data_IF_998918197237
#
_entry.id   IF_998918197237
#
_cell.length_a   1.000
_cell.length_b   1.000
_cell.length_c   1.000
_cell.angle_alpha   90.00
_cell.angle_beta   90.00
_cell.angle_gamma   90.00
#
_symmetry.space_group_name_H-M   'P 1'
#
loop_
_entity.id
_entity.type
_entity.pdbx_description
1 polymer ?
#
# COMPACT_ATOMS: atom_id res chain seq x y z
N UNK A 1 -20.32 2.68 1.50
CA UNK A 1 -20.48 4.21 0.39
C UNK A 1 -19.15 4.11 -0.74
N UNK A 2 -18.78 4.77 -1.68
CA UNK A 2 -17.54 4.77 -2.43
C UNK A 2 -18.26 5.81 -3.41
N UNK A 3 -17.15 6.94 -3.62
CA UNK A 3 -17.58 7.76 -4.41
C UNK A 3 -15.85 8.42 -4.91
N UNK A 4 -16.11 8.88 -6.45
CA UNK A 4 -14.78 8.76 -7.27
C UNK A 4 -14.55 9.73 -8.01
N UNK A 5 -13.83 10.52 -8.43
CA UNK A 5 -13.26 11.19 -9.42
C UNK A 5 -14.74 12.17 -9.80
N UNK A 6 -15.61 13.15 -8.83
CA UNK A 6 -16.35 13.54 -9.11
C UNK A 6 -16.16 15.20 -7.77
N UNK A 7 -17.01 16.49 -8.50
CA UNK A 7 -17.40 17.41 -8.18
C UNK A 7 -18.27 17.51 -6.88
N UNK A 8 -18.61 16.67 -5.78
CA UNK A 8 -19.77 16.82 -4.97
C UNK A 8 -20.29 18.02 -4.40
N UNK A 9 -21.61 17.92 -4.92
CA UNK A 9 -22.88 19.14 -3.91
C UNK A 9 -22.78 19.03 -2.43
N UNK A 10 -22.02 19.26 -1.32
CA UNK A 10 -22.17 19.63 -0.03
C UNK A 10 -22.92 18.91 0.73
N UNK A 11 -24.10 19.57 0.33
CA UNK A 11 -26.08 18.70 0.35
C UNK A 11 -25.90 17.83 0.34
N UNK A 12 -25.44 17.41 -0.72
CA UNK A 12 -26.09 16.07 -0.92
C UNK A 12 -24.86 14.99 -0.63
N UNK A 13 -23.26 15.71 -0.29
CA UNK A 13 -22.30 14.54 0.74
C UNK A 13 -23.44 14.49 1.56
N UNK A 14 -23.75 15.68 2.82
CA UNK A 14 -23.88 15.26 3.59
C UNK A 14 -25.37 14.61 3.96
N UNK A 15 -26.22 14.53 2.58
CA UNK A 15 -27.38 13.75 2.92
C UNK A 15 -26.96 11.98 2.51
N UNK A 16 -25.68 11.89 2.26
CA UNK A 16 -25.11 10.81 1.68
C UNK A 16 -24.24 9.97 3.17
N UNK A 17 -23.74 10.89 4.07
CA UNK A 17 -23.17 10.96 5.17
C UNK A 17 -24.27 10.19 6.57
N UNK A 18 -25.65 11.08 6.50
CA UNK A 18 -26.43 11.32 7.22
C UNK A 18 -26.77 9.76 8.20
N UNK A 19 -26.52 8.48 7.33
CA UNK A 19 -26.80 7.37 7.85
C UNK A 19 -25.66 6.84 8.78
N UNK A 20 -25.88 7.46 10.20
CA UNK A 20 -24.05 6.96 10.94
C UNK A 20 -23.98 5.57 10.96
N UNK A 21 -24.50 5.14 10.62
CA UNK A 21 -23.96 2.89 10.22
C UNK A 21 -23.37 3.40 8.87
N UNK A 22 -22.53 3.61 8.79
CA UNK A 22 -22.07 3.76 7.37
C UNK A 22 -20.76 2.85 8.14
N UNK A 23 -20.44 1.96 7.53
CA UNK A 23 -18.68 1.18 7.89
C UNK A 23 -18.09 1.32 7.21
N UNK A 24 -18.41 1.39 5.83
CA UNK A 24 -16.87 1.64 4.48
C UNK A 24 -17.47 3.17 4.16
N UNK A 25 -16.32 3.89 3.95
CA UNK A 25 -16.41 5.14 3.43
C UNK A 25 -15.05 4.90 2.72
N UNK A 26 -15.12 5.39 1.16
CA UNK A 26 -14.23 5.30 0.16
C UNK A 26 -14.71 6.54 -0.86
N UNK A 27 -13.51 7.54 -0.58
CA UNK A 27 -13.58 9.27 -1.04
C UNK A 27 -12.27 8.71 -1.94
N UNK A 28 -12.30 8.98 -3.59
CA UNK A 28 -11.06 9.03 -4.61
C UNK A 28 -11.32 10.05 -5.27
N UNK A 29 -10.60 11.23 -5.36
CA UNK A 29 -10.42 12.55 -6.08
C UNK A 29 -11.81 13.53 -5.99
N UNK A 30 -12.39 13.38 -4.99
CA UNK A 30 -13.51 13.81 -4.69
C UNK A 30 -13.15 15.58 -4.31
N UNK A 31 -14.03 16.37 -5.05
CA UNK A 31 -13.59 17.82 -4.91
C UNK A 31 -15.12 18.41 -4.20
N UNK A 32 -14.69 19.35 -3.48
CA UNK A 32 -16.00 20.90 -3.41
C UNK A 32 -16.91 20.20 -2.16
N UNK A 33 -16.05 19.50 -1.08
CA UNK A 33 -17.02 18.46 0.35
C UNK A 33 -15.88 19.27 1.21
N UNK A 34 -15.12 19.90 1.07
CA UNK A 34 -14.11 19.95 2.43
C UNK A 34 -14.73 20.75 3.75
N UNK A 35 -15.79 21.42 3.27
CA UNK A 35 -16.32 22.15 4.59
C UNK A 35 -17.28 20.97 5.54
N UNK A 36 -17.39 19.94 4.61
CA UNK A 36 -18.17 18.82 5.32
C UNK A 36 -17.83 17.88 6.17
N UNK A 37 -16.26 18.01 6.15
CA UNK A 37 -15.49 16.62 6.77
C UNK A 37 -15.80 16.50 8.74
N UNK A 38 -15.75 17.78 8.91
CA UNK A 38 -16.40 18.07 10.40
C UNK A 38 -17.57 17.29 10.25
N UNK A 39 -18.68 17.03 9.67
CA UNK A 39 -19.86 16.68 9.59
C UNK A 39 -19.38 14.56 9.98
N UNK A 40 -18.09 14.18 9.19
CA UNK A 40 -18.08 12.92 9.18
C UNK A 40 -17.83 12.00 10.84
N UNK A 41 -17.36 13.04 11.72
CA UNK A 41 -17.41 12.56 13.37
C UNK A 41 -18.65 12.57 13.41
N UNK A 42 -20.02 11.96 12.93
CA UNK A 42 -21.01 11.03 13.37
C UNK A 42 -21.07 10.09 13.31
N UNK A 43 -19.97 9.67 11.88
CA UNK A 43 -19.87 8.16 11.63
C UNK A 43 -19.16 7.48 12.81
N UNK A 44 -19.86 6.65 13.28
CA UNK A 44 -19.60 5.74 14.56
C UNK A 44 -19.09 4.79 14.38
N UNK A 45 -19.56 4.09 13.18
CA UNK A 45 -19.51 2.75 13.02
C UNK A 45 -18.60 2.20 11.94
N UNK A 46 -17.67 2.89 11.43
CA UNK A 46 -16.65 2.94 10.39
C UNK A 46 -15.61 1.79 10.81
N UNK A 47 -15.37 0.83 9.92
CA UNK A 47 -14.71 -0.14 9.98
C UNK A 47 -13.47 0.04 8.69
N UNK A 48 -13.94 0.55 7.34
CA UNK A 48 -13.08 1.22 6.27
C UNK A 48 -12.78 2.31 6.01
N UNK A 49 -11.98 2.75 6.06
CA UNK A 49 -11.44 4.54 5.85
C UNK A 49 -10.78 4.28 4.66
N UNK A 50 -10.99 5.03 3.40
CA UNK A 50 -9.54 5.13 2.67
C UNK A 50 -10.21 6.80 1.68
N UNK A 51 -9.14 7.15 1.61
CA UNK A 51 -9.31 8.64 1.34
C UNK A 51 -7.94 8.98 0.40
N UNK A 52 -8.58 9.26 -1.08
CA UNK A 52 -7.38 9.27 -1.85
C UNK A 52 -7.46 10.70 -2.74
N UNK A 53 -6.39 11.52 -2.56
CA UNK A 53 -6.87 12.67 -3.19
C UNK A 53 -7.73 14.21 -2.83
N UNK A 54 -7.66 13.63 -1.74
CA UNK A 54 -8.07 14.18 -0.78
C UNK A 54 -7.50 15.35 0.71
N UNK A 55 -8.62 16.41 0.36
CA UNK A 55 -7.98 17.56 1.16
C UNK A 55 -8.74 17.85 2.37
N UNK A 56 -8.11 16.64 3.64
CA UNK A 56 -8.41 17.00 5.05
C UNK A 56 -7.75 17.63 5.67
N UNK A 57 -7.92 17.84 6.73
CA UNK A 57 -7.62 18.42 8.12
C UNK A 57 -7.52 17.42 8.94
N UNK A 58 -5.67 17.33 9.21
CA UNK A 58 -4.83 16.11 10.07
C UNK A 58 -5.69 15.64 11.32
N UNK A 59 -6.47 16.94 11.71
CA UNK A 59 -7.10 16.81 13.20
C UNK A 59 -8.76 16.16 13.08
N UNK A 60 -9.26 15.92 11.82
CA UNK A 60 -10.37 15.57 11.20
C UNK A 60 -10.39 14.03 11.37
N UNK A 61 -9.09 13.80 10.38
CA UNK A 61 -8.39 12.14 10.20
C UNK A 61 -8.30 11.95 11.61
N UNK A 62 -7.71 12.33 12.34
CA UNK A 62 -7.20 11.29 13.76
C UNK A 62 -8.81 11.09 14.15
N UNK A 63 -9.27 12.40 14.34
CA UNK A 63 -10.59 12.33 15.66
C UNK A 63 -11.34 11.13 14.92
N UNK A 64 -11.30 10.73 13.37
CA UNK A 64 -12.22 9.88 12.30
C UNK A 64 -11.28 8.34 13.06
N UNK A 65 -10.47 8.62 12.61
CA UNK A 65 -9.12 6.76 13.10
C UNK A 65 -9.79 7.20 14.99
N UNK A 66 -9.57 7.89 16.05
CA UNK A 66 -9.46 7.85 16.78
C UNK A 66 -10.92 6.98 17.82
N UNK A 67 -11.92 7.84 17.26
CA UNK A 67 -13.57 7.35 17.17
C UNK A 67 -14.12 6.15 16.88
N UNK A 68 -13.47 5.63 15.30
CA UNK A 68 -13.71 4.32 14.65
C UNK A 68 -13.00 3.10 15.21
N UNK A 69 -13.49 2.05 14.92
CA UNK A 69 -13.09 0.47 14.85
C UNK A 69 -12.61 0.56 13.90
N UNK A 70 -11.71 0.79 13.43
CA UNK A 70 -10.83 0.91 12.35
C UNK A 70 -10.25 -0.19 11.93
N UNK A 71 -10.49 -1.52 11.03
CA UNK A 71 -9.63 -2.16 10.26
C UNK A 71 -9.08 -2.41 9.06
N UNK A 72 -9.68 -1.25 8.34
CA UNK A 72 -8.64 -0.82 6.95
C UNK A 72 -8.66 0.62 7.25
N UNK A 73 -7.53 0.90 6.73
CA UNK A 73 -7.24 2.53 6.80
C UNK A 73 -6.07 2.44 5.65
N UNK A 74 -6.17 3.11 4.58
CA UNK A 74 -5.57 4.03 3.78
C UNK A 74 -5.74 5.52 3.45
N UNK A 75 -4.99 5.79 2.88
CA UNK A 75 -4.69 7.57 2.77
C UNK A 75 -3.95 7.82 1.81
N UNK A 76 -3.58 8.77 0.84
CA UNK A 76 -2.74 9.46 0.04
C UNK A 76 -2.80 11.14 0.56
N UNK A 77 -1.54 11.46 0.18
CA UNK A 77 -1.67 12.99 -0.15
C UNK A 77 -2.57 13.74 1.03
N UNK A 78 -2.33 13.34 1.81
CA UNK A 78 -2.58 13.96 3.40
C UNK A 78 -1.96 14.65 4.29
N UNK A 79 -1.42 15.84 4.73
CA UNK A 79 -0.23 16.44 5.49
C UNK A 79 -0.62 15.90 6.68
N UNK A 80 -0.56 14.79 7.32
CA UNK A 80 -0.85 14.39 8.86
C UNK A 80 1.20 14.24 9.14
N UNK A 81 1.16 14.55 10.42
CA UNK A 81 2.40 14.60 11.39
C UNK A 81 2.25 12.74 11.66
N UNK A 82 3.37 12.09 11.13
CA UNK A 82 3.63 10.63 11.25
C UNK A 82 3.59 10.21 12.49
N UNK A 83 4.30 10.82 13.33
CA UNK A 83 4.35 10.14 14.81
C UNK A 83 2.79 10.64 15.57
N UNK A 84 2.48 11.53 15.28
CA UNK A 84 0.58 11.92 16.10
C UNK A 84 -0.34 10.50 15.40
N UNK A 85 -0.18 10.61 13.58
CA UNK A 85 -0.57 9.42 13.13
C UNK A 85 -0.44 7.93 14.06
N UNK A 86 0.66 7.83 14.13
CA UNK A 86 0.99 6.14 14.65
C UNK A 86 0.95 6.22 15.99
N UNK A 87 1.18 7.46 16.99
CA UNK A 87 0.16 7.36 18.02
C UNK A 87 -1.26 6.59 18.16
N UNK A 88 -2.02 6.99 17.38
CA UNK A 88 -3.57 6.40 17.61
C UNK A 88 -3.84 5.16 16.77
N UNK A 89 -2.74 4.93 15.85
CA UNK A 89 -3.36 3.54 15.35
C UNK A 89 -2.61 2.51 15.85
N UNK A 90 -1.69 2.90 17.12
CA UNK A 90 -1.27 1.69 18.70
C UNK A 90 -2.08 1.23 19.04
N UNK A 91 -3.45 1.49 19.31
CA UNK A 91 -4.51 1.18 19.45
C UNK A 91 -5.51 0.65 18.92
N UNK A 92 -5.24 0.62 18.06
CA UNK A 92 -6.32 0.01 16.43
C UNK A 92 -5.90 -1.45 16.58
N UNK A 93 -7.03 -2.35 16.11
CA UNK A 93 -6.77 -3.76 15.45
C UNK A 93 -7.01 -3.70 13.69
N UNK A 94 -6.05 -2.70 13.26
CA UNK A 94 -6.00 -3.17 11.82
C UNK A 94 -5.66 -4.41 11.37
N UNK A 95 -6.33 -4.44 10.16
CA UNK A 95 -5.69 -5.43 9.21
C UNK A 95 -4.73 -4.98 8.03
N UNK A 96 -5.31 -4.12 7.47
CA UNK A 96 -4.49 -3.74 6.56
C UNK A 96 -5.09 -1.72 6.79
N UNK A 97 -3.16 -1.66 6.34
CA UNK A 97 -2.49 -0.06 6.55
C UNK A 97 -1.93 0.30 5.38
N UNK A 98 -2.45 1.19 4.64
CA UNK A 98 -1.59 1.74 3.55
C UNK A 98 -1.38 3.33 3.88
N UNK A 99 -0.69 3.95 3.62
CA UNK A 99 0.55 4.84 4.16
C UNK A 99 1.10 5.53 2.89
N UNK A 100 0.92 7.18 2.78
CA UNK A 100 1.96 7.85 2.02
C UNK A 100 2.28 8.64 2.54
N UNK A 101 2.95 8.28 3.91
CA UNK A 101 4.12 9.50 4.65
C UNK A 101 5.49 8.98 4.77
N UNK A 102 6.16 10.21 4.78
CA UNK A 102 7.27 9.53 5.17
C UNK A 102 7.51 8.99 6.57
N UNK A 103 7.64 7.78 6.72
CA UNK A 103 7.64 6.90 7.95
C UNK A 103 9.34 6.30 8.40
N UNK A 104 9.21 6.18 9.92
CA UNK A 104 10.50 5.90 9.96
C UNK A 104 10.38 4.84 11.03
N UNK A 105 11.78 4.23 11.78
CA UNK A 105 11.64 2.86 12.02
C UNK A 105 10.51 2.75 13.81
N UNK A 106 10.82 3.67 14.05
CA UNK A 106 10.24 3.71 15.57
C UNK A 106 8.76 4.00 15.80
N UNK A 107 8.06 4.69 14.24
CA UNK A 107 6.82 4.11 13.75
C UNK A 107 6.29 3.38 13.67
N UNK A 108 7.14 2.15 13.14
CA UNK A 108 6.78 0.55 13.23
C UNK A 108 6.76 0.05 14.59
N UNK A 109 7.68 0.23 15.77
CA UNK A 109 6.97 0.03 16.71
C UNK A 109 6.07 0.17 17.25
N UNK A 110 5.45 1.27 17.28
CA UNK A 110 4.31 1.67 17.58
C UNK A 110 2.91 0.59 17.09
N UNK A 111 3.05 0.00 16.31
CA UNK A 111 2.32 -1.31 15.28
C UNK A 111 2.35 -2.25 16.19
N UNK A 112 3.08 -2.37 17.34
CA UNK A 112 2.76 -3.60 18.16
C UNK A 112 1.97 -4.33 18.78
N UNK A 113 0.79 -3.94 18.58
CA UNK A 113 -0.37 -3.73 19.02
C UNK A 113 -1.58 -4.29 18.11
N UNK A 114 -0.84 -4.18 16.64
CA UNK A 114 -1.71 -4.59 15.14
C UNK A 114 -1.25 -5.78 14.85
N UNK A 115 -1.74 -6.96 16.04
CA UNK A 115 -1.42 -8.35 15.86
C UNK A 115 -2.36 -9.34 14.46
N UNK A 116 -3.60 -8.55 14.03
CA UNK A 116 -3.99 -8.99 13.04
C UNK A 116 -3.69 -8.05 11.91
N UNK A 117 -2.32 -7.13 11.63
CA UNK A 117 -1.86 -6.79 10.30
C UNK A 117 -1.56 -7.84 9.17
N UNK A 118 -2.45 -7.61 8.28
CA UNK A 118 -2.02 -8.66 7.30
C UNK A 118 -1.48 -8.11 6.19
N UNK A 119 -1.84 -7.08 5.59
CA UNK A 119 -1.73 -6.18 4.91
C UNK A 119 -0.68 -4.31 4.88
N UNK A 120 0.16 -4.25 4.87
CA UNK A 120 1.19 -2.86 5.18
C UNK A 120 1.76 -2.40 3.63
N UNK A 121 1.45 -1.26 3.91
CA UNK A 121 2.24 -0.55 2.59
C UNK A 121 2.70 0.89 3.14
N UNK A 122 4.34 1.16 2.72
CA UNK A 122 5.05 2.27 3.23
C UNK A 122 5.34 2.59 2.06
N UNK A 123 4.63 4.36 1.14
CA UNK A 123 4.69 4.54 -0.15
C UNK A 123 6.24 5.38 0.29
N UNK A 124 6.46 6.27 1.35
CA UNK A 124 8.67 6.64 1.64
C UNK A 124 8.55 6.17 2.96
N UNK A 125 9.43 4.50 2.48
CA UNK A 125 10.10 3.62 2.99
C UNK A 125 11.79 4.51 3.28
N UNK A 126 12.17 5.67 3.00
CA UNK A 126 13.32 5.87 2.82
C UNK A 126 13.90 5.89 4.27
N UNK A 127 13.48 6.21 4.87
CA UNK A 127 14.27 6.39 6.32
C UNK A 127 13.50 4.59 7.52
N UNK A 128 13.30 3.37 6.70
CA UNK A 128 13.44 2.45 6.62
C UNK A 128 14.31 1.51 6.86
N UNK A 129 14.53 0.93 8.06
CA UNK A 129 15.99 -0.27 7.66
C UNK A 129 15.25 -1.29 8.31
N UNK A 130 16.56 -2.75 8.30
CA UNK A 130 16.20 -3.88 8.96
C UNK A 130 15.71 -3.79 10.22
N UNK A 131 16.03 -2.87 10.92
CA UNK A 131 15.74 -2.64 12.47
C UNK A 131 14.35 -2.17 12.70
N UNK A 132 13.77 -1.57 11.69
CA UNK A 132 12.72 -1.34 11.59
C UNK A 132 11.66 -2.16 11.48
N UNK A 133 11.96 -3.40 10.22
CA UNK A 133 11.00 -3.90 9.90
C UNK A 133 10.97 -5.24 10.93
N UNK A 134 11.77 -5.45 11.74
CA UNK A 134 12.13 -6.50 12.98
C UNK A 134 10.62 -6.29 13.78
N UNK A 135 10.17 -4.95 13.89
CA UNK A 135 8.99 -4.62 14.50
C UNK A 135 7.51 -5.62 14.06
N UNK A 136 8.16 -5.70 12.33
CA UNK A 136 6.77 -6.57 11.96
C UNK A 136 6.94 -8.37 11.83
N UNK A 137 7.67 -8.95 12.53
CA UNK A 137 8.43 -10.18 12.29
C UNK A 137 6.99 -11.13 12.87
N UNK A 138 6.48 -10.55 13.98
CA UNK A 138 5.86 -11.50 14.36
C UNK A 138 4.19 -11.03 13.58
N UNK A 139 3.79 -10.32 13.21
CA UNK A 139 2.70 -10.10 12.15
C UNK A 139 2.05 -11.11 11.01
N UNK A 140 0.86 -11.55 10.92
CA UNK A 140 0.74 -12.29 9.92
C UNK A 140 0.36 -11.80 8.20
N UNK A 141 1.79 -10.97 7.97
CA UNK A 141 1.72 -10.04 7.17
C UNK A 141 1.77 -10.94 6.17
N UNK A 142 0.73 -11.31 4.91
CA UNK A 142 0.36 -11.91 3.74
C UNK A 142 0.85 -11.00 2.78
N UNK A 143 0.90 -9.65 2.76
CA UNK A 143 1.30 -8.14 1.30
C UNK A 143 1.63 -7.39 2.36
N UNK A 144 3.14 -7.16 2.24
CA UNK A 144 3.96 -5.81 1.92
C UNK A 144 4.25 -5.35 0.73
N UNK A 145 4.45 -4.04 1.09
CA UNK A 145 4.72 -2.87 -0.19
C UNK A 145 5.61 -1.62 0.75
N UNK A 146 6.46 -1.78 -0.02
CA UNK A 146 7.82 -1.19 0.64
C UNK A 146 8.43 -0.14 -0.20
N UNK A 147 7.98 0.76 -0.30
CA UNK A 147 8.43 1.81 -1.85
C UNK A 147 9.31 3.08 -1.00
N UNK A 148 10.64 3.61 -1.91
CA UNK A 148 11.52 4.53 -1.77
C UNK A 148 12.50 3.96 -0.71
N UNK A 149 13.13 2.42 -0.61
CA UNK A 149 13.35 2.06 0.15
C UNK A 149 14.83 2.61 -0.56
N UNK A 150 15.87 3.20 0.50
CA UNK A 150 17.48 3.66 0.61
C UNK A 150 18.40 2.69 -0.08
N UNK A 151 18.41 1.19 1.03
CA UNK A 151 19.10 0.34 1.02
C UNK A 151 18.29 -0.93 1.03
N UNK A 152 19.14 -1.63 0.52
CA UNK A 152 18.53 -3.31 0.09
C UNK A 152 19.76 -4.18 0.52
N UNK A 153 19.85 -5.08 1.23
CA UNK A 153 20.87 -6.45 1.48
C UNK A 153 20.39 -7.42 1.64
N UNK A 154 21.34 -8.67 1.46
CA UNK A 154 20.24 -9.98 1.40
C UNK A 154 19.93 -10.77 2.93
N UNK A 155 19.87 -9.67 3.75
CA UNK A 155 19.34 -9.49 5.44
C UNK A 155 17.86 -9.49 5.49
N UNK A 156 17.27 -8.74 4.40
CA UNK A 156 15.60 -8.59 4.32
C UNK A 156 15.39 -10.13 3.58
N UNK A 157 15.81 -10.81 2.87
CA UNK A 157 15.25 -12.16 2.18
C UNK A 157 15.34 -12.89 3.81
N UNK A 158 16.36 -12.72 4.71
CA UNK A 158 16.06 -13.84 5.35
C UNK A 158 14.93 -13.46 6.29
N UNK A 159 14.43 -11.78 6.71
CA UNK A 159 13.58 -11.16 6.95
C UNK A 159 11.57 -12.14 6.43
N UNK A 160 12.11 -11.52 5.15
CA UNK A 160 10.81 -12.28 4.48
C UNK A 160 10.44 -13.37 4.28
N UNK A 161 11.74 -13.97 4.55
CA UNK A 161 11.30 -15.88 5.05
C UNK A 161 10.50 -16.29 6.67
N UNK A 162 10.89 -15.43 7.14
CA UNK A 162 9.74 -15.24 8.24
C UNK A 162 8.38 -14.81 8.49
N UNK A 163 7.91 -14.14 7.63
CA UNK A 163 6.76 -13.95 6.86
C UNK A 163 5.67 -14.52 5.92
N UNK A 164 4.31 -15.13 6.12
CA UNK A 164 3.52 -15.61 5.23
C UNK A 164 3.73 -14.69 4.20
N UNK A 165 4.05 -14.06 3.46
CA UNK A 165 4.53 -13.34 2.11
C UNK A 165 3.35 -14.16 1.44
N UNK A 166 2.41 -13.57 0.96
CA UNK A 166 1.49 -14.47 -0.57
C UNK A 166 2.18 -13.17 -1.58
N UNK A 167 2.43 -12.10 -1.67
CA UNK A 167 2.87 -10.30 -2.07
C UNK A 167 3.71 -9.64 -1.55
N UNK A 168 4.53 -9.17 -2.30
CA UNK A 168 5.89 -8.80 -2.08
C UNK A 168 5.85 -7.50 -2.80
N UNK A 169 5.93 -5.87 -3.40
CA UNK A 169 5.97 -4.81 -3.46
C UNK A 169 7.13 -4.23 -3.23
N UNK A 170 8.25 -3.66 -4.25
CA UNK A 170 9.20 -3.09 -3.46
C UNK A 170 9.97 -1.75 -4.61
N UNK A 171 10.11 -0.69 -4.38
CA UNK A 171 10.87 0.21 -4.79
C UNK A 171 12.27 0.48 -3.97
N UNK A 172 13.41 0.28 -4.36
CA UNK A 172 14.61 0.07 -4.24
C UNK A 172 15.80 1.20 -4.93
N UNK A 173 16.16 2.17 -4.43
CA UNK A 173 17.36 2.64 -4.84
C UNK A 173 18.74 1.83 -5.32
N UNK A 174 18.88 1.17 -4.14
CA UNK A 174 20.10 0.14 -4.35
C UNK A 174 19.92 -1.39 -5.10
N UNK A 175 19.00 -1.93 -5.34
CA UNK A 175 18.17 -3.02 -5.61
C UNK A 175 18.22 -3.83 -7.09
N UNK A 176 19.45 -5.03 -6.99
CA UNK A 176 20.18 -5.57 -7.99
C UNK A 176 20.04 -6.50 -8.69
N UNK A 177 19.97 -7.20 -9.86
CA UNK A 177 19.73 -8.21 -10.56
C UNK A 177 20.01 -9.12 -9.56
N UNK A 178 20.99 -9.06 -8.61
CA UNK A 178 20.69 -10.60 -7.52
C UNK A 178 20.43 -10.12 -6.64
N UNK A 179 19.71 -9.07 -5.73
CA UNK A 179 19.22 -8.99 -4.98
C UNK A 179 17.41 -9.89 -5.68
N UNK A 180 17.52 -9.42 -6.94
CA UNK A 180 15.90 -9.79 -7.34
C UNK A 180 16.09 -11.54 -7.73
N UNK A 181 16.69 -12.08 -7.69
CA UNK A 181 16.79 -13.54 -7.93
C UNK A 181 17.01 -13.66 -6.76
N UNK A 182 17.46 -13.42 -5.71
CA UNK A 182 17.61 -13.86 -4.10
C UNK A 182 16.14 -14.32 -4.00
N UNK A 183 14.78 -13.17 -4.26
CA UNK A 183 13.36 -13.05 -4.01
C UNK A 183 12.71 -14.96 -4.43
N UNK A 184 13.72 -15.36 -5.30
CA UNK A 184 13.29 -16.81 -5.88
C UNK A 184 13.13 -17.41 -4.87
N UNK A 185 13.83 -17.65 -3.33
CA UNK A 185 13.97 -18.29 -2.41
C UNK A 185 12.56 -18.10 -1.31
N UNK A 186 11.87 -16.87 -1.91
CA UNK A 186 10.76 -16.80 -1.28
C UNK A 186 9.76 -17.79 -1.26
N UNK A 187 8.20 -18.11 -0.99
CA UNK A 187 7.24 -19.01 -1.48
C UNK A 187 5.93 -17.71 -1.75
N UNK A 188 6.57 -16.31 -2.59
CA UNK A 188 5.76 -15.74 -3.19
C UNK A 188 4.83 -15.72 -4.61
N UNK A 189 3.84 -15.02 -4.28
CA UNK A 189 2.68 -15.65 -5.21
C UNK A 189 2.45 -14.52 -6.36
N UNK A 190 3.21 -13.31 -5.60
CA UNK A 190 3.13 -12.08 -6.67
C UNK A 190 4.48 -11.21 -6.13
N UNK A 191 5.05 -10.76 -6.75
CA UNK A 191 6.68 -9.80 -7.15
C UNK A 191 6.62 -8.74 -7.93
N UNK A 192 6.07 -7.49 -7.32
CA UNK A 192 6.05 -6.59 -7.94
C UNK A 192 7.34 -5.51 -7.35
N UNK A 193 7.57 -4.93 -8.62
CA UNK A 193 9.31 -4.39 -8.82
C UNK A 193 8.95 -3.30 -9.33
N UNK A 194 9.23 -2.21 -8.13
CA UNK A 194 8.86 -0.71 -8.85
C UNK A 194 10.19 0.08 -8.81
N UNK A 195 10.41 1.17 -9.86
CA UNK A 195 11.73 2.00 -10.15
C UNK A 195 12.77 1.65 -9.72
N UNK A 196 13.29 0.19 -9.82
CA UNK A 196 14.82 -0.03 -9.31
C UNK A 196 15.58 0.12 -10.36
N UNK A 197 16.75 1.20 -10.33
CA UNK A 197 17.52 1.13 -11.37
C UNK A 197 18.82 0.12 -11.77
N UNK A 198 18.94 -0.54 -10.77
CA UNK A 198 20.16 -1.33 -10.80
C UNK A 198 19.74 -2.36 -11.38
N UNK A 199 18.14 -3.12 -11.69
CA UNK A 199 18.02 -4.31 -12.60
C UNK A 199 18.08 -3.92 -14.14
N UNK A 200 19.22 -4.73 -14.64
CA UNK A 200 19.14 -5.28 -15.54
C UNK A 200 17.78 -5.79 -16.70
N UNK A 201 17.89 -5.92 -17.63
CA UNK A 201 16.74 -6.69 -18.71
C UNK A 201 17.24 -8.28 -18.28
N UNK A 202 18.87 -8.69 -18.35
CA UNK A 202 18.95 -9.70 -18.02
C UNK A 202 18.72 -10.43 -16.87
N UNK A 203 18.45 -9.74 -15.58
CA UNK A 203 18.18 -10.22 -14.40
C UNK A 203 16.33 -10.33 -14.32
N UNK A 204 15.92 -9.38 -15.26
CA UNK A 204 14.49 -9.32 -14.79
C UNK A 204 13.95 -10.90 -15.99
N UNK A 205 15.13 -11.34 -16.92
CA UNK A 205 14.58 -12.03 -17.51
C UNK A 205 14.87 -13.50 -16.70
N UNK A 206 16.17 -13.82 -16.32
CA UNK A 206 16.78 -14.83 -15.33
C UNK A 206 15.65 -14.87 -13.97
N UNK A 207 14.92 -13.83 -13.92
CA UNK A 207 14.33 -13.87 -12.66
C UNK A 207 12.60 -14.65 -13.30
N UNK A 208 12.37 -14.11 -14.45
CA UNK A 208 10.95 -14.95 -15.04
C UNK A 208 10.82 -15.91 -15.28
N UNK A 209 12.49 -16.41 -15.64
CA UNK A 209 12.21 -18.02 -16.02
C UNK A 209 12.10 -18.81 -14.81
N UNK A 210 12.57 -18.36 -13.44
CA UNK A 210 12.95 -19.12 -12.64
C UNK A 210 12.08 -18.72 -11.61
N UNK A 211 11.03 -17.86 -11.72
CA UNK A 211 10.04 -17.56 -10.59
C UNK A 211 9.03 -18.60 -10.92
N UNK A 212 8.46 -18.85 -10.04
CA UNK A 212 7.14 -19.42 -9.78
C UNK A 212 5.98 -18.70 -9.13
N UNK A 213 6.08 -17.57 -9.11
CA UNK A 213 5.22 -16.21 -8.50
C UNK A 213 4.91 -15.94 -10.08
N UNK A 214 3.42 -15.11 -10.14
CA UNK A 214 3.47 -13.73 -11.02
C UNK A 214 4.28 -12.34 -10.78
N UNK A 215 4.87 -11.83 -11.75
CA UNK A 215 6.07 -11.46 -11.85
C UNK A 215 5.73 -9.46 -12.38
N UNK A 216 4.91 -8.53 -12.00
CA UNK A 216 4.86 -7.28 -12.43
C UNK A 216 5.68 -6.51 -11.99
N UNK A 217 6.80 -5.94 -13.38
CA UNK A 217 8.18 -5.07 -12.93
C UNK A 217 7.60 -3.45 -13.79
N UNK A 218 7.89 -2.58 -12.95
CA UNK A 218 6.91 -1.35 -13.35
C UNK A 218 8.37 -0.72 -13.27
N UNK A 219 8.83 -0.24 -14.47
CA UNK A 219 9.96 0.79 -14.88
C UNK A 219 8.96 2.35 -15.67
N UNK A 220 9.61 3.70 -14.97
CA UNK A 220 9.19 4.64 -15.85
C UNK A 220 9.67 4.55 -17.22
N UNK A 221 9.29 4.26 -18.56
CA UNK A 221 9.35 4.61 -19.23
C UNK A 221 9.84 2.95 -20.51
N UNK A 222 10.28 1.99 -19.82
CA UNK A 222 10.88 1.16 -20.28
C UNK A 222 10.30 -0.10 -19.81
N UNK A 223 9.41 -0.97 -20.15
CA UNK A 223 9.31 -2.55 -19.02
C UNK A 223 9.56 -3.05 -20.22
N UNK A 224 10.34 -4.12 -19.80
CA UNK A 224 10.72 -5.33 -20.83
C UNK A 224 10.08 -6.33 -20.04
N UNK A 225 9.57 -7.71 -21.04
CA UNK A 225 8.51 -8.38 -20.94
C UNK A 225 8.94 -9.85 -21.41
N UNK A 226 8.55 -10.93 -20.56
CA UNK A 226 8.95 -11.95 -21.14
C UNK A 226 7.28 -12.51 -21.66
N UNK A 227 6.68 -12.34 -22.68
CA UNK A 227 5.94 -12.46 -23.37
C UNK A 227 4.89 -14.08 -23.75
N UNK A 228 6.13 -14.92 -22.81
CA UNK A 228 5.36 -16.25 -22.62
C UNK A 228 4.12 -16.39 -21.74
N UNK A 229 4.04 -15.33 -20.51
CA UNK A 229 3.08 -15.89 -19.89
C UNK A 229 1.86 -14.61 -19.69
N UNK A 230 2.23 -13.58 -20.26
CA UNK A 230 1.46 -12.25 -19.84
C UNK A 230 0.46 -11.52 -20.99
N UNK A 231 -0.32 -11.30 -21.21
CA UNK A 231 -0.95 -10.86 -22.36
C UNK A 231 -1.56 -8.92 -21.91
N UNK A 232 -1.12 -8.56 -22.81
CA UNK A 232 -1.05 -6.60 -22.69
C UNK A 232 -2.70 -6.55 -22.85
N UNK A 233 -3.38 -5.80 -21.86
CA UNK A 233 -5.02 -5.20 -22.08
C UNK A 233 -5.33 -3.96 -22.09
N UNK A 234 -4.27 -3.10 -22.21
CA UNK A 234 -4.67 -1.55 -22.87
C UNK A 234 -3.72 -0.65 -22.62
N UNK A 235 -3.10 0.06 -23.44
CA UNK A 235 -2.58 1.63 -23.27
C UNK A 235 -3.50 2.58 -23.12
N UNK A 236 -2.98 3.08 -21.91
CA UNK A 236 -3.75 4.49 -21.59
C UNK A 236 -2.82 5.66 -22.00
N UNK A 237 -2.80 7.05 -22.48
CA UNK A 237 -2.10 7.88 -22.34
C UNK A 237 -2.12 8.14 -21.02
N UNK A 238 -1.00 7.85 -20.67
CA UNK A 238 -0.69 8.64 -19.13
C UNK A 238 0.91 7.34 -18.64
N UNK A 239 0.90 6.19 -19.87
CA UNK A 239 2.45 5.13 -19.31
C UNK A 239 1.94 3.96 -18.69
N UNK A 240 1.05 4.08 -17.88
CA UNK A 240 0.50 2.46 -17.20
C UNK A 240 0.20 1.24 -17.97
N UNK A 241 0.58 0.08 -18.13
CA UNK A 241 -0.06 -0.89 -18.04
C UNK A 241 -0.59 -2.01 -17.53
N UNK A 242 -1.55 -2.10 -17.54
CA UNK A 242 -2.23 -3.16 -16.96
C UNK A 242 -2.01 -4.84 -17.57
N UNK A 243 -1.94 -6.00 -17.05
CA UNK A 243 -1.85 -7.09 -17.21
C UNK A 243 -2.44 -8.08 -16.81
N UNK A 244 -2.81 -8.84 -17.21
CA UNK A 244 -3.45 -9.96 -17.12
C UNK A 244 -2.44 -11.61 -17.17
N UNK A 245 -2.22 -12.27 -16.56
CA UNK A 245 -1.65 -13.81 -16.43
C UNK A 245 -2.44 -14.19 -17.93
N UNK A 246 -2.04 -15.01 -19.10
CA UNK A 246 -2.62 -15.90 -19.22
C UNK A 246 -3.59 -17.11 -18.98
N UNK A 247 -3.48 -17.04 -18.05
CA UNK A 247 -4.01 -18.43 -17.66
C UNK A 247 -5.09 -18.07 -17.13
N UNK A 248 -5.70 -16.74 -16.60
CA UNK A 248 -6.79 -15.93 -16.02
C UNK A 248 -7.85 -15.36 -17.09
N UNK A 249 -7.48 -15.82 -18.32
CA UNK A 249 -8.69 -15.46 -19.41
C UNK A 249 -10.22 -16.49 -18.86
N UNK A 250 -11.27 -15.48 -18.72
CA UNK A 250 -12.66 -16.41 -18.82
C UNK A 250 -12.57 -16.70 -17.20
N UNK A 251 -13.75 -15.73 -16.69
CA UNK A 251 -14.59 -15.33 -16.83
C UNK A 251 -15.01 -13.59 -16.62
#
# INVERSE_FOLDING_TARGET
MKIKDSLLDPDVFLALIKNNRLKKLVLENVYGIDSCFQQLQNLDSLEILHLCGIDIEEKTLLDLIKKNPLNELSFTTIHVDPSRLFSVLQKKELRDLFIDLPVENAHLALLDNNRHLQSLSLRDASKIDLCGLLFLQNKPLSELELIGLKKWDVSYVYFLQKLPLVFFSLEAEDFTDGDLISLLDLSLTHVKIRHCPNISEKGIIEFSEKAKSQIEIIYGHRISFNTKYFKLKSYTKGGFYEFIPKDYAYF
#
